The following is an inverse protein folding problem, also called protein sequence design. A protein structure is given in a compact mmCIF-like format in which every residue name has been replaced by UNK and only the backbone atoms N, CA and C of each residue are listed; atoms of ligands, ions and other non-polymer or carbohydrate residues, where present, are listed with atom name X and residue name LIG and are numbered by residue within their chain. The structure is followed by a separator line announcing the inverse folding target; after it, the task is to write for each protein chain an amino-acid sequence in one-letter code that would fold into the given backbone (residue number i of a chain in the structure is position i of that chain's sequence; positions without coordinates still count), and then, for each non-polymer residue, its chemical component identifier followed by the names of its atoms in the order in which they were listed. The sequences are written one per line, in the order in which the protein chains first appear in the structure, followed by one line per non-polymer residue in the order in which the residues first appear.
data_IF_042375358249
#
_entry.id   IF_042375358249
#
_cell.length_a   1.000
_cell.length_b   1.000
_cell.length_c   1.000
_cell.angle_alpha   90.00
_cell.angle_beta   90.00
_cell.angle_gamma   90.00
#
_symmetry.space_group_name_H-M   'P 1'
#
loop_
_entity.id
_entity.type
_entity.pdbx_description
1 polymer ?
#
# COMPACT_ATOMS: atom_id res chain seq x y z
N UNK A 1 -20.30 -27.85 0.14
CA UNK A 1 -19.52 -27.70 -0.70
C UNK A 1 -18.92 -26.28 -0.68
N UNK A 2 -17.99 -26.30 -0.86
CA UNK A 2 -17.48 -25.11 -1.17
C UNK A 2 -17.90 -24.34 -2.28
N UNK A 3 -17.84 -22.73 -2.34
CA UNK A 3 -18.11 -22.37 -3.46
C UNK A 3 -17.22 -22.29 -4.73
N UNK A 4 -17.66 -22.47 -6.29
CA UNK A 4 -16.66 -22.21 -6.90
C UNK A 4 -15.84 -20.89 -6.89
N UNK A 5 -14.26 -21.29 -7.22
CA UNK A 5 -13.28 -19.81 -6.66
C UNK A 5 -13.75 -20.04 -8.43
N UNK A 6 -13.73 -18.20 -8.94
CA UNK A 6 -12.80 -17.67 -10.06
C UNK A 6 -11.96 -17.00 -9.40
N UNK A 7 -10.17 -17.41 -10.22
CA UNK A 7 -9.52 -15.98 -10.26
C UNK A 7 -9.31 -15.22 -11.20
N UNK A 8 -9.25 -13.76 -10.63
CA UNK A 8 -9.14 -13.05 -11.91
C UNK A 8 -7.87 -12.12 -11.44
N UNK A 9 -7.19 -11.86 -12.63
CA UNK A 9 -6.10 -10.76 -12.93
C UNK A 9 -6.57 -9.23 -13.23
N UNK A 10 -6.46 -8.23 -12.09
CA UNK A 10 -6.33 -6.63 -12.26
C UNK A 10 -5.04 -6.17 -12.21
N UNK A 11 -5.07 -5.10 -13.57
CA UNK A 11 -4.05 -4.05 -13.58
C UNK A 11 -4.47 -2.58 -13.16
N UNK A 12 -3.58 -2.38 -11.73
CA UNK A 12 -3.78 -0.91 -11.24
C UNK A 12 -2.27 -0.60 -12.90
N UNK A 13 -2.77 0.19 -13.90
CA UNK A 13 -1.56 0.54 -14.76
C UNK A 13 -1.05 1.75 -14.47
N UNK A 14 0.11 2.48 -14.05
CA UNK A 14 0.37 3.74 -13.39
C UNK A 14 1.14 4.35 -14.16
N UNK A 15 1.02 5.75 -14.66
CA UNK A 15 1.93 6.61 -15.35
C UNK A 15 3.01 7.26 -14.44
N UNK A 16 3.79 7.46 -15.24
CA UNK A 16 4.95 8.41 -14.51
C UNK A 16 4.54 9.38 -13.88
N UNK A 17 3.23 9.96 -14.25
CA UNK A 17 2.56 11.58 -13.61
C UNK A 17 2.01 10.95 -12.34
N UNK A 18 1.87 9.55 -12.10
CA UNK A 18 1.13 8.55 -10.96
C UNK A 18 -0.26 8.96 -11.33
N UNK A 19 -0.74 9.04 -12.28
CA UNK A 19 -2.40 8.83 -12.66
C UNK A 19 -2.42 7.30 -12.67
N UNK A 20 -3.96 6.83 -12.64
CA UNK A 20 -3.90 5.42 -13.06
C UNK A 20 -5.08 5.11 -14.03
N UNK A 21 -5.16 3.84 -14.96
CA UNK A 21 -5.90 3.61 -15.46
C UNK A 21 -7.20 2.90 -14.46
N UNK A 22 -8.54 3.59 -15.27
CA UNK A 22 -9.76 2.76 -14.86
C UNK A 22 -10.53 2.45 -16.43
N UNK A 23 -11.52 1.34 -16.50
CA UNK A 23 -12.25 1.24 -17.62
C UNK A 23 -13.60 1.18 -17.09
N UNK A 24 -14.68 1.49 -18.17
CA UNK A 24 -15.74 1.76 -18.07
C UNK A 24 -16.64 0.30 -18.35
N UNK A 25 -17.44 -0.59 -17.35
CA UNK A 25 -17.78 -1.80 -17.65
C UNK A 25 -18.86 -1.66 -19.03
N UNK A 26 -18.65 -2.69 -20.33
CA UNK A 26 -19.58 -2.51 -21.57
C UNK A 26 -20.91 -2.97 -20.94
N UNK A 27 -22.07 -2.85 -21.73
CA UNK A 27 -23.21 -2.78 -21.62
C UNK A 27 -23.98 -3.96 -21.01
N UNK A 28 -23.49 -4.92 -21.96
CA UNK A 28 -23.81 -6.66 -21.58
C UNK A 28 -22.78 -7.15 -20.21
N UNK A 29 -21.82 -6.68 -19.87
CA UNK A 29 -21.82 -7.03 -18.38
C UNK A 29 -22.42 -6.89 -17.21
N UNK A 30 -22.44 -7.38 -16.10
CA UNK A 30 -22.77 -7.05 -14.55
C UNK A 30 -22.08 -6.26 -14.37
N UNK A 31 -23.17 -5.44 -13.59
CA UNK A 31 -22.31 -3.32 -13.50
C UNK A 31 -22.40 -2.68 -14.33
N UNK A 32 -22.68 -2.71 -16.16
CA UNK A 32 -22.71 -1.69 -16.88
C UNK A 32 -22.97 -0.13 -16.39
N UNK A 33 -21.64 0.29 -17.00
CA UNK A 33 -21.39 1.63 -16.79
C UNK A 33 -20.45 2.14 -15.29
N UNK A 34 -20.91 0.84 -14.22
CA UNK A 34 -19.59 0.55 -13.66
C UNK A 34 -17.88 0.94 -13.79
N UNK A 35 -17.30 1.98 -13.20
CA UNK A 35 -15.63 2.08 -13.53
C UNK A 35 -14.93 0.43 -12.58
N UNK A 36 -13.79 0.24 -13.46
CA UNK A 36 -12.99 -1.08 -12.51
C UNK A 36 -11.37 -0.67 -13.30
N UNK A 37 -10.59 -1.59 -12.71
CA UNK A 37 -9.49 -1.78 -13.20
C UNK A 37 -9.60 -3.07 -14.06
N UNK A 38 -8.75 -2.58 -15.28
CA UNK A 38 -8.96 -3.88 -15.93
C UNK A 38 -8.17 -4.85 -16.32
N UNK A 39 -8.45 -6.46 -16.96
CA UNK A 39 -8.02 -7.09 -16.58
C UNK A 39 -9.16 -8.53 -16.40
N UNK A 40 -8.85 -9.73 -16.19
CA UNK A 40 -9.73 -10.57 -16.55
C UNK A 40 -9.49 -11.89 -16.10
N UNK A 41 -10.33 -13.31 -16.39
CA UNK A 41 -10.31 -13.91 -15.56
C UNK A 41 -9.31 -15.22 -16.17
N UNK A 42 -8.40 -15.51 -14.64
CA UNK A 42 -7.90 -17.09 -15.46
C UNK A 42 -8.07 -18.22 -16.15
N UNK A 43 -7.56 -18.43 -16.84
CA UNK A 43 -7.89 -19.94 -17.62
C UNK A 43 -7.18 -20.97 -17.06
N UNK A 44 -7.44 -22.03 -17.57
CA UNK A 44 -6.98 -23.31 -16.61
C UNK A 44 -5.47 -23.60 -17.10
N UNK A 45 -4.94 -23.63 -15.74
CA UNK A 45 -3.38 -23.74 -15.51
C UNK A 45 -2.43 -22.22 -15.74
N UNK A 46 -3.31 -21.04 -16.05
CA UNK A 46 -2.94 -20.04 -16.14
C UNK A 46 -2.24 -19.41 -15.12
N UNK A 47 -0.87 -19.00 -15.23
CA UNK A 47 -0.31 -17.93 -14.24
C UNK A 47 -1.47 -16.43 -13.85
N UNK A 48 -1.69 -15.81 -12.54
CA UNK A 48 -2.32 -14.46 -13.08
C UNK A 48 -1.51 -13.33 -13.80
N UNK A 49 -0.48 -13.49 -13.81
CA UNK A 49 1.00 -12.51 -14.19
C UNK A 49 0.62 -13.06 -16.16
N UNK A 50 0.19 -14.36 -16.43
CA UNK A 50 0.13 -14.70 -17.62
C UNK A 50 -1.20 -14.05 -18.29
N UNK A 51 -2.31 -14.20 -17.08
CA UNK A 51 -3.74 -13.81 -17.65
C UNK A 51 -3.66 -12.37 -17.51
N UNK A 52 -3.09 -11.80 -16.60
CA UNK A 52 -2.92 -9.62 -17.05
C UNK A 52 -2.14 -9.85 -18.32
N UNK A 53 -1.16 -10.00 -18.51
CA UNK A 53 -0.50 -9.81 -20.22
C UNK A 53 -2.05 -9.92 -21.06
N UNK A 54 -2.22 -11.18 -21.06
CA UNK A 54 -3.13 -11.31 -22.44
C UNK A 54 -4.67 -10.43 -21.73
N UNK A 55 -5.15 -10.51 -21.10
CA UNK A 55 -6.06 -9.64 -21.11
C UNK A 55 -6.10 -8.10 -21.42
N UNK A 56 -4.51 -8.02 -20.91
CA UNK A 56 -4.81 -6.47 -21.36
C UNK A 56 -3.89 -5.69 -22.84
N UNK A 57 -3.54 -7.64 -23.36
CA UNK A 57 -3.17 -6.86 -25.30
C UNK A 57 -4.91 -6.99 -25.49
N UNK A 58 -5.31 -8.07 -25.39
CA UNK A 58 -6.99 -8.05 -25.88
C UNK A 58 -7.57 -7.23 -25.41
N UNK A 59 -8.06 -6.63 -24.43
CA UNK A 59 -8.88 -5.36 -23.68
C UNK A 59 -8.27 -3.98 -23.97
N UNK A 60 -7.09 -3.80 -23.88
CA UNK A 60 -6.35 -2.40 -24.31
C UNK A 60 -5.51 -2.13 -25.35
N UNK A 61 -4.69 -3.76 -25.55
CA UNK A 61 -3.72 -3.33 -26.90
C UNK A 61 -2.38 -3.01 -26.20
N UNK A 62 -1.77 -2.95 -25.06
CA UNK A 62 -1.08 -2.57 -24.65
C UNK A 62 -0.18 -4.15 -24.38
N UNK A 63 1.18 -4.23 -24.43
CA UNK A 63 2.13 -5.06 -24.09
C UNK A 63 3.05 -4.86 -22.98
N UNK A 64 2.33 -5.25 -21.72
CA UNK A 64 3.54 -5.29 -20.18
C UNK A 64 4.75 -5.63 -20.54
N UNK A 65 5.73 -4.83 -19.89
CA UNK A 65 7.06 -5.03 -20.31
C UNK A 65 7.83 -5.00 -18.45
N UNK A 66 6.79 -4.24 -17.53
CA UNK A 66 7.18 -4.40 -15.85
C UNK A 66 5.68 -4.67 -15.09
N UNK A 67 5.76 -5.66 -14.45
CA UNK A 67 4.56 -5.25 -13.62
C UNK A 67 5.19 -6.06 -12.77
N UNK A 68 4.46 -5.61 -11.09
CA UNK A 68 5.00 -6.65 -9.85
C UNK A 68 3.70 -6.60 -9.39
N UNK A 69 3.36 -8.07 -8.18
CA UNK A 69 2.55 -8.45 -7.58
C UNK A 69 1.82 -7.22 -6.59
N UNK A 70 1.05 -7.26 -5.89
CA UNK A 70 0.52 -6.11 -5.30
C UNK A 70 -0.59 -6.68 -3.71
N UNK A 71 -1.45 -6.71 -4.35
CA UNK A 71 -2.60 -6.75 -3.41
C UNK A 71 -3.52 -8.08 -3.57
N UNK A 72 -4.42 -8.63 -3.66
CA UNK A 72 -4.78 -9.86 -3.25
C UNK A 72 -6.20 -9.90 -2.81
N UNK A 73 -7.48 -9.59 -3.21
CA UNK A 73 -8.87 -9.31 -2.58
C UNK A 73 -9.84 -10.40 -2.91
N UNK A 74 -10.51 -10.54 -2.04
CA UNK A 74 -11.43 -12.35 -1.90
C UNK A 74 -12.66 -11.80 -1.49
N UNK A 75 -13.63 -11.94 -2.39
CA UNK A 75 -15.18 -11.18 -2.47
C UNK A 75 -16.11 -12.90 -2.27
N UNK A 76 -16.89 -12.83 -1.22
CA UNK A 76 -17.73 -13.81 -1.27
C UNK A 76 -19.37 -13.55 -1.90
N UNK A 77 -19.49 -14.17 -2.59
CA UNK A 77 -20.67 -13.39 -3.65
C UNK A 77 -21.71 -14.51 -3.01
N UNK A 78 -22.91 -14.83 -3.34
CA UNK A 78 -24.35 -15.57 -2.64
C UNK A 78 -24.14 -16.98 -3.64
N UNK A 79 -23.28 -17.31 -4.50
CA UNK A 79 -23.02 -18.28 -5.02
C UNK A 79 -21.60 -18.65 -5.96
N UNK A 80 -20.57 -17.75 -5.74
CA UNK A 80 -19.25 -17.79 -6.13
C UNK A 80 -17.82 -16.88 -5.39
N UNK A 81 -17.20 -17.51 -5.30
CA UNK A 81 -16.11 -16.59 -4.63
C UNK A 81 -15.10 -16.27 -5.89
N UNK A 82 -15.16 -14.66 -5.55
CA UNK A 82 -14.01 -13.82 -6.94
C UNK A 82 -12.60 -13.96 -5.85
N UNK A 83 -11.74 -14.10 -6.20
CA UNK A 83 -10.31 -14.22 -5.72
C UNK A 83 -9.33 -13.05 -6.95
N UNK A 84 -9.39 -12.06 -6.49
CA UNK A 84 -8.88 -10.96 -7.63
C UNK A 84 -7.26 -10.47 -7.08
N UNK A 85 -6.20 -10.97 -7.88
CA UNK A 85 -5.09 -10.02 -7.87
C UNK A 85 -4.25 -9.23 -8.36
N UNK A 86 -4.27 -7.83 -7.73
CA UNK A 86 -3.98 -7.18 -8.28
C UNK A 86 -2.09 -7.15 -8.70
N UNK A 87 -1.82 -6.42 -9.85
CA UNK A 87 -0.53 -5.76 -10.18
C UNK A 87 -0.70 -4.77 -10.22
N UNK A 88 0.61 -3.77 -9.86
CA UNK A 88 0.83 -2.71 -10.88
C UNK A 88 1.83 -2.78 -11.94
N UNK A 89 1.14 -2.10 -12.72
CA UNK A 89 2.08 -2.20 -14.15
C UNK A 89 2.45 -0.69 -14.13
N UNK A 90 3.92 -0.90 -14.63
CA UNK A 90 4.32 0.35 -14.50
C UNK A 90 5.24 0.65 -16.02
N UNK A 91 5.36 -0.07 -16.43
CA UNK A 91 5.58 -0.09 -18.03
C UNK A 91 5.27 -0.84 -18.82
N UNK A 92 5.09 -0.53 -20.22
CA UNK A 92 4.20 -1.04 -21.02
C UNK A 92 4.73 -0.54 -22.34
N UNK A 93 4.00 -1.06 -24.05
CA UNK A 93 4.39 -0.71 -24.91
C UNK A 93 2.71 -0.78 -25.65
N UNK A 94 2.44 0.56 -26.86
CA UNK A 94 1.30 0.51 -27.29
C UNK A 94 0.42 1.59 -26.37
N UNK A 95 -0.41 2.07 -26.68
CA UNK A 95 -1.39 3.03 -26.36
C UNK A 95 -2.61 2.78 -25.91
N UNK A 96 -3.34 2.56 -24.71
CA UNK A 96 -4.65 1.71 -24.24
C UNK A 96 -5.63 2.68 -25.19
N UNK A 97 -6.04 1.53 -25.74
CA UNK A 97 -7.27 1.96 -26.52
C UNK A 97 -8.68 0.59 -26.17
N UNK A 98 -9.97 1.32 -26.15
CA UNK A 98 -11.04 0.52 -25.79
C UNK A 98 -11.42 -0.53 -26.74
N UNK A 99 -10.72 -1.51 -26.73
CA UNK A 99 -11.13 -2.45 -27.99
C UNK A 99 -12.13 -3.76 -27.94
N UNK A 100 -12.91 -3.12 -26.53
CA UNK A 100 -14.17 -3.64 -26.22
C UNK A 100 -15.42 -2.95 -26.28
N UNK A 101 -15.07 -1.48 -26.76
CA UNK A 101 -16.02 -0.41 -26.55
C UNK A 101 -16.49 0.34 -25.28
N UNK A 102 -15.03 -0.11 -23.99
CA UNK A 102 -15.61 0.68 -22.92
C UNK A 102 -15.07 2.02 -22.97
N UNK A 103 -14.59 2.61 -21.68
CA UNK A 103 -14.56 4.11 -22.12
C UNK A 103 -13.00 3.85 -20.80
N UNK A 104 -12.33 4.68 -21.49
CA UNK A 104 -11.06 4.75 -20.33
C UNK A 104 -11.08 5.96 -19.95
N UNK A 105 -10.23 6.30 -18.40
CA UNK A 105 -9.97 7.33 -17.67
C UNK A 105 -8.59 7.14 -17.26
N UNK A 106 -8.18 7.99 -17.15
CA UNK A 106 -6.60 8.68 -16.12
C UNK A 106 -7.10 9.37 -14.88
N UNK A 107 -6.77 8.64 -13.59
CA UNK A 107 -7.36 9.08 -12.62
C UNK A 107 -6.69 9.24 -11.59
N UNK A 108 -6.40 10.20 -10.67
CA UNK A 108 -5.73 10.50 -9.56
C UNK A 108 -6.45 9.84 -8.49
N UNK A 109 -5.27 9.55 -7.58
CA UNK A 109 -5.95 8.50 -6.37
C UNK A 109 -6.35 9.19 -5.46
N UNK A 110 -5.97 10.34 -5.04
CA UNK A 110 -6.62 11.26 -3.93
C UNK A 110 -7.85 12.23 -5.01
N UNK A 111 -8.24 12.11 -6.02
CA UNK A 111 -8.92 13.00 -6.63
C UNK A 111 -9.76 12.12 -7.76
N UNK A 112 -10.54 10.71 -7.42
CA UNK A 112 -11.08 10.24 -8.48
C UNK A 112 -12.50 10.61 -9.17
N UNK A 113 -12.71 10.98 -10.48
CA UNK A 113 -13.85 12.08 -11.37
C UNK A 113 -14.65 10.99 -11.89
N UNK A 114 -14.62 9.96 -11.90
CA UNK A 114 -15.22 9.11 -12.57
C UNK A 114 -16.48 8.53 -11.70
N UNK A 115 -17.82 8.19 -11.67
CA UNK A 115 -18.72 7.01 -11.00
C UNK A 115 -19.56 6.55 -11.88
N UNK A 116 -20.51 5.03 -11.89
CA UNK A 116 -19.92 4.61 -10.17
C UNK A 116 -18.90 3.78 -10.43
N UNK A 117 -18.00 4.19 -8.80
CA UNK A 117 -16.91 2.63 -9.13
C UNK A 117 -17.62 1.44 -8.91
N UNK A 118 -16.81 0.09 -9.11
CA UNK A 118 -17.11 -0.74 -8.39
C UNK A 118 -17.01 -0.95 -6.63
N UNK A 119 -17.18 -1.43 -5.59
CA UNK A 119 -17.26 -1.38 -4.73
C UNK A 119 -15.62 -2.29 -4.05
N UNK A 120 -15.52 -2.79 -5.10
CA UNK A 120 -14.16 -3.80 -4.90
C UNK A 120 -13.06 -3.44 -4.88
N UNK A 121 -12.71 -1.98 -5.61
CA UNK A 121 -12.32 -1.07 -6.01
C UNK A 121 -11.69 0.11 -4.99
N UNK A 122 -12.69 0.36 -4.25
CA UNK A 122 -12.52 1.12 -3.28
C UNK A 122 -11.07 1.11 -2.48
N UNK A 123 -10.78 -0.15 -1.68
CA UNK A 123 -9.68 -0.36 -0.42
C UNK A 123 -8.31 -0.29 -2.00
N UNK A 124 -8.29 -0.54 -3.39
CA UNK A 124 -6.98 -0.57 -4.24
C UNK A 124 -7.22 0.88 -4.02
N UNK A 125 -7.74 1.46 -4.79
CA UNK A 125 -7.45 3.18 -4.88
C UNK A 125 -7.01 3.92 -3.60
N UNK A 126 -7.60 3.59 -2.70
CA UNK A 126 -7.32 3.95 -1.44
C UNK A 126 -5.71 3.48 -1.27
N UNK A 127 -5.56 2.36 -1.62
CA UNK A 127 -4.13 2.05 -1.31
C UNK A 127 -3.05 2.43 -2.32
N UNK A 128 -4.01 3.25 -3.59
CA UNK A 128 -3.04 4.18 -4.74
C UNK A 128 -2.75 4.77 -3.83
N UNK A 129 -3.56 5.85 -3.01
CA UNK A 129 -3.12 6.92 -2.49
C UNK A 129 -2.29 7.04 -1.43
N UNK A 130 -1.41 5.79 -0.74
CA UNK A 130 -0.42 5.46 -0.42
C UNK A 130 1.21 5.56 -1.04
N UNK A 131 1.36 6.28 -0.23
CA UNK A 131 2.91 6.50 -0.99
C UNK A 131 3.98 5.16 -0.56
N UNK A 132 4.41 5.09 -1.56
CA UNK A 132 5.76 3.81 -1.55
C UNK A 132 6.39 3.76 -1.03
N UNK A 133 7.36 5.10 -0.22
CA UNK A 133 8.10 5.28 0.57
C UNK A 133 7.60 5.42 1.93
N UNK A 134 8.05 5.25 3.17
CA UNK A 134 7.69 5.76 4.12
C UNK A 134 9.27 6.18 4.91
N UNK A 135 9.20 7.45 5.67
CA UNK A 135 10.15 7.93 6.41
C UNK A 135 9.81 7.36 7.85
N UNK A 136 10.61 6.72 8.65
CA UNK A 136 10.61 6.99 10.28
C UNK A 136 11.04 7.88 11.40
N UNK A 137 11.01 8.78 12.05
CA UNK A 137 11.56 9.30 12.53
C UNK A 137 12.09 9.00 13.23
N UNK A 138 13.62 9.42 13.64
CA UNK A 138 14.76 9.30 14.73
C UNK A 138 15.48 10.80 15.34
N UNK A 139 14.84 11.37 15.31
CA UNK A 139 15.22 12.92 16.16
C UNK A 139 15.68 12.66 17.73
N UNK A 140 15.68 11.52 18.30
CA UNK A 140 16.52 11.44 19.52
C UNK A 140 16.63 12.39 20.15
N UNK A 141 18.01 12.85 20.42
CA UNK A 141 18.16 14.17 21.33
C UNK A 141 18.26 15.55 21.01
N UNK A 142 18.35 15.43 19.27
CA UNK A 142 18.32 16.52 18.31
C UNK A 142 17.08 17.28 17.27
N UNK A 143 16.03 17.29 18.19
CA UNK A 143 14.57 17.44 17.84
C UNK A 143 15.07 18.84 16.61
N UNK A 144 15.63 19.83 16.87
CA UNK A 144 15.65 21.11 15.98
C UNK A 144 16.44 20.43 14.53
N UNK A 145 17.74 20.01 14.95
CA UNK A 145 18.45 19.44 13.65
C UNK A 145 17.88 18.46 12.85
N UNK A 146 16.79 17.63 12.94
CA UNK A 146 16.00 16.52 12.67
C UNK A 146 14.75 17.40 12.09
N UNK A 147 14.50 18.41 12.53
CA UNK A 147 13.16 18.97 11.46
C UNK A 147 13.87 19.74 10.21
N UNK A 148 15.06 20.37 10.46
CA UNK A 148 15.70 20.49 8.86
C UNK A 148 15.67 19.52 7.72
N UNK A 149 15.99 18.41 8.39
CA UNK A 149 16.47 17.32 7.66
C UNK A 149 14.83 16.97 7.37
N UNK A 150 13.97 16.77 7.67
CA UNK A 150 12.43 16.80 7.75
C UNK A 150 11.85 17.75 6.52
N UNK A 151 12.52 19.08 6.42
CA UNK A 151 12.20 19.81 5.69
C UNK A 151 12.55 19.44 4.40
N UNK A 152 14.13 19.23 4.36
CA UNK A 152 14.60 18.34 3.41
C UNK A 152 14.12 17.30 2.18
N UNK A 153 13.66 16.54 3.72
CA UNK A 153 13.00 15.28 2.75
C UNK A 153 11.87 15.15 2.18
N UNK A 154 10.90 16.17 2.79
CA UNK A 154 9.88 17.32 2.28
C UNK A 154 9.62 17.86 1.17
N UNK A 155 10.76 18.72 0.90
CA UNK A 155 10.74 19.43 -0.37
C UNK A 155 11.35 18.10 -1.75
N UNK A 156 12.09 17.07 -1.09
CA UNK A 156 12.39 15.96 -1.91
C UNK A 156 11.46 15.21 -2.37
N UNK A 157 10.09 15.67 -1.64
CA UNK A 157 8.89 14.38 -2.24
C UNK A 157 8.62 13.55 -1.37
N UNK A 158 9.34 12.92 -0.10
CA UNK A 158 8.75 12.13 1.32
C UNK A 158 7.18 12.93 1.19
N UNK A 159 6.28 11.75 1.08
CA UNK A 159 5.22 12.18 1.15
C UNK A 159 4.08 11.12 2.71
N UNK A 160 5.15 10.51 2.89
CA UNK A 160 4.30 9.78 4.04
C UNK A 160 5.72 9.47 5.21
N UNK A 161 5.15 9.64 6.61
CA UNK A 161 6.16 9.87 7.73
C UNK A 161 5.74 9.09 9.00
N UNK A 162 5.96 8.48 9.12
CA UNK A 162 5.89 7.85 10.63
C UNK A 162 6.74 8.37 11.75
N UNK A 163 5.99 8.77 12.94
CA UNK A 163 6.22 9.71 13.56
C UNK A 163 6.66 8.89 14.66
N UNK A 164 8.26 8.62 15.41
CA UNK A 164 8.29 7.63 16.43
C UNK A 164 9.73 7.55 17.19
N UNK A 165 9.96 8.06 18.49
CA UNK A 165 10.68 8.08 19.25
C UNK A 165 10.16 7.64 20.39
N UNK A 166 11.64 6.91 20.32
CA UNK A 166 11.52 6.04 21.87
C UNK A 166 11.67 6.48 23.02
N UNK A 167 13.03 7.62 22.91
CA UNK A 167 13.41 8.05 24.34
C UNK A 167 13.15 9.32 24.48
N UNK A 168 12.13 9.77 23.73
CA UNK A 168 11.91 11.17 23.96
C UNK A 168 10.68 12.16 24.86
N UNK A 169 11.02 12.47 25.89
CA UNK A 169 9.53 12.65 26.95
C UNK A 169 8.26 13.38 26.36
N UNK A 170 7.70 12.53 27.19
CA UNK A 170 6.27 12.54 26.64
C UNK A 170 5.62 13.81 25.85
N UNK A 171 5.98 15.34 26.47
CA UNK A 171 5.67 16.50 26.14
C UNK A 171 6.85 16.90 25.52
N UNK A 172 7.89 16.98 25.20
CA UNK A 172 8.95 17.33 23.98
C UNK A 172 8.29 16.49 22.70
N UNK A 173 7.61 15.04 23.10
CA UNK A 173 7.52 14.36 21.69
C UNK A 173 5.94 14.32 21.07
N UNK A 174 4.81 15.63 22.07
CA UNK A 174 3.71 15.68 21.55
C UNK A 174 4.15 17.21 21.07
N UNK A 175 4.99 17.74 21.47
CA UNK A 175 5.22 19.10 20.49
C UNK A 175 6.24 18.83 19.42
N UNK A 176 7.35 17.99 19.21
CA UNK A 176 7.56 17.40 18.23
C UNK A 176 6.99 16.72 17.24
N UNK A 177 5.93 15.92 17.41
CA UNK A 177 5.08 15.44 16.61
C UNK A 177 4.10 16.21 16.05
N UNK A 178 3.31 17.16 16.78
CA UNK A 178 2.68 18.34 16.47
C UNK A 178 3.65 19.34 15.08
N UNK A 179 4.92 19.55 15.78
CA UNK A 179 5.40 20.44 14.66
C UNK A 179 5.76 19.42 13.30
N UNK A 180 6.24 18.15 13.26
CA UNK A 180 6.30 17.48 12.01
C UNK A 180 5.13 16.87 11.25
N UNK A 181 3.56 16.99 12.04
CA UNK A 181 2.10 16.97 11.20
C UNK A 181 2.28 18.46 10.59
N UNK A 182 2.26 19.44 10.77
CA UNK A 182 2.17 20.92 10.70
C UNK A 182 3.39 20.77 9.12
N UNK A 183 4.36 20.79 9.34
CA UNK A 183 5.47 21.12 8.36
C UNK A 183 5.07 19.91 7.25
N UNK A 184 4.67 18.51 7.19
CA UNK A 184 4.35 17.72 6.64
C UNK A 184 2.87 17.66 5.61
N UNK A 185 1.65 18.32 6.13
CA UNK A 185 0.51 18.54 5.67
C UNK A 185 1.05 19.62 4.97
N UNK A 186 2.08 21.01 5.54
CA UNK A 186 2.16 21.71 4.15
C UNK A 186 2.25 21.76 2.73
N UNK A 187 3.43 20.01 2.72
CA UNK A 187 4.07 19.47 1.44
C UNK A 187 3.16 18.50 1.11
N UNK A 188 1.41 18.34 1.61
CA UNK A 188 0.68 17.46 1.23
C UNK A 188 1.55 15.80 1.67
N UNK A 189 2.06 15.81 2.81
CA UNK A 189 2.27 14.51 3.07
C UNK A 189 1.73 13.84 4.17
N UNK A 190 1.72 12.85 4.29
CA UNK A 190 0.64 12.28 5.43
C UNK A 190 1.48 12.09 6.97
N UNK A 191 1.01 12.07 7.88
CA UNK A 191 2.01 11.58 9.25
C UNK A 191 0.89 10.39 10.34
N UNK A 192 1.76 9.51 10.33
CA UNK A 192 1.60 8.14 11.40
C UNK A 192 1.84 8.14 12.69
N UNK A 193 1.30 8.56 13.47
CA UNK A 193 1.63 8.23 15.24
C UNK A 193 2.01 6.80 15.09
N UNK A 194 3.08 6.41 16.22
CA UNK A 194 3.38 5.14 16.64
C UNK A 194 2.47 5.19 17.82
N UNK A 195 1.99 4.27 17.87
CA UNK A 195 1.49 3.56 18.63
C UNK A 195 0.31 4.36 19.87
N UNK A 196 0.21 5.53 19.57
CA UNK A 196 -0.83 6.65 20.54
C UNK A 196 -1.49 6.91 20.14
N UNK A 197 -2.72 6.55 19.82
CA UNK A 197 -4.43 6.71 19.24
C UNK A 197 -4.38 7.74 19.58
N UNK A 198 -4.40 7.97 20.63
CA UNK A 198 -4.96 9.60 21.34
C UNK A 198 -4.39 10.70 20.90
N UNK A 199 -3.09 10.10 20.92
CA UNK A 199 -2.51 11.77 20.81
C UNK A 199 -2.13 11.64 18.63
N UNK A 200 -2.89 10.88 18.06
CA UNK A 200 -3.10 10.97 16.45
C UNK A 200 -3.85 11.73 16.50
N UNK A 201 -5.63 11.57 17.00
CA UNK A 201 -6.39 12.23 16.98
C UNK A 201 -6.13 13.99 17.56
N UNK A 202 -5.58 13.92 18.79
CA UNK A 202 -5.60 15.48 19.39
C UNK A 202 -4.40 16.33 18.41
N UNK A 203 -3.80 15.94 17.85
CA UNK A 203 -2.44 16.81 17.31
C UNK A 203 -3.20 16.66 15.17
N UNK A 204 -4.24 16.71 14.70
CA UNK A 204 -4.88 15.91 13.66
C UNK A 204 -3.94 15.17 12.42
N UNK A 205 -3.34 13.87 13.15
CA UNK A 205 -2.42 13.41 12.53
C UNK A 205 -3.22 12.37 11.41
N UNK A 206 -3.09 11.67 10.31
CA UNK A 206 -3.53 11.00 9.47
C UNK A 206 -3.82 9.81 9.63
N UNK A 207 -3.01 9.09 11.01
CA UNK A 207 -3.14 8.02 11.14
C UNK A 207 -2.17 7.54 12.04
N UNK A 208 -2.58 6.29 12.58
CA UNK A 208 -1.68 5.48 13.64
C UNK A 208 -0.71 4.28 12.91
N UNK A 209 0.22 3.86 13.76
CA UNK A 209 0.79 2.89 13.52
C UNK A 209 0.30 1.86 14.74
N UNK A 210 -0.23 0.22 14.63
CA UNK A 210 -0.05 -0.08 16.11
C UNK A 210 0.96 -1.30 15.88
N UNK A 211 1.08 -1.23 17.31
CA UNK A 211 2.28 -2.43 18.30
C UNK A 211 1.29 -3.62 17.41
N UNK A 212 2.57 -4.44 17.40
CA UNK A 212 1.73 -5.95 17.65
C UNK A 212 0.96 -6.35 18.79
N UNK A 213 1.23 -5.69 19.97
CA UNK A 213 0.33 -5.99 21.19
C UNK A 213 -0.39 -5.27 21.32
N UNK A 214 -0.43 -3.84 20.66
CA UNK A 214 -2.19 -3.08 20.76
C UNK A 214 -3.06 -4.24 19.30
N UNK A 215 -2.59 -4.43 18.32
CA UNK A 215 -3.07 -5.04 16.96
C UNK A 215 -3.77 -6.42 18.11
N UNK A 216 -3.03 -7.09 18.94
CA UNK A 216 -3.73 -8.46 19.25
C UNK A 216 -4.75 -7.92 20.63
N UNK A 217 -4.90 -6.73 20.85
CA UNK A 217 -5.91 -6.65 22.07
C UNK A 217 -6.75 -5.58 21.66
N UNK A 218 -7.09 -4.58 20.42
CA UNK A 218 -8.47 -4.04 20.17
C UNK A 218 -9.24 -4.73 19.23
N UNK A 219 -10.23 -5.10 19.80
CA UNK A 219 -11.22 -5.38 18.95
C UNK A 219 -12.38 -4.66 18.11
N UNK A 220 -11.60 -3.59 17.84
CA UNK A 220 -11.97 -3.15 17.08
C UNK A 220 -10.88 -1.27 16.20
N UNK A 221 -10.99 -1.35 14.84
CA UNK A 221 -9.93 -0.17 14.22
C UNK A 221 -10.25 0.79 14.54
N UNK A 222 -8.84 1.41 15.02
CA UNK A 222 -9.45 3.10 15.55
C UNK A 222 -9.99 3.83 14.13
N UNK A 223 -10.75 5.04 14.42
CA UNK A 223 -11.18 5.48 13.59
C UNK A 223 -10.56 6.90 12.87
N UNK A 224 -9.30 6.39 12.72
CA UNK A 224 -8.57 7.30 12.00
C UNK A 224 -8.25 6.79 9.79
N UNK A 225 -7.86 7.75 9.55
CA UNK A 225 -7.96 7.69 8.10
C UNK A 225 -6.69 6.99 7.71
N UNK A 226 -5.69 6.17 8.35
CA UNK A 226 -4.84 5.24 8.65
C UNK A 226 -4.71 4.53 9.31
N UNK A 227 -5.06 2.96 9.02
CA UNK A 227 -4.38 2.21 10.20
C UNK A 227 -3.14 1.71 9.84
N UNK A 228 -1.90 1.50 10.57
CA UNK A 228 -1.08 0.63 10.20
C UNK A 228 -0.89 -0.20 11.35
N UNK A 229 -0.44 -1.45 10.82
CA UNK A 229 0.31 -2.75 11.92
C UNK A 229 1.30 -3.18 12.24
N UNK A 230 2.11 -3.34 12.66
CA UNK A 230 3.48 -4.07 12.90
C UNK A 230 3.01 -5.28 13.02
N UNK A 231 3.61 -5.52 11.89
CA UNK A 231 3.62 -7.56 11.72
C UNK A 231 5.25 -8.24 11.72
N UNK A 232 5.32 -9.16 12.25
CA UNK A 232 6.12 -10.15 12.03
C UNK A 232 6.31 -11.57 11.50
N UNK A 233 5.10 -12.08 11.59
CA UNK A 233 4.81 -13.68 11.01
C UNK A 233 3.13 -13.68 10.12
N UNK A 234 2.53 -14.59 9.62
CA UNK A 234 1.12 -14.86 9.23
C UNK A 234 -0.18 -14.48 10.43
N UNK A 235 0.56 -14.77 11.55
CA UNK A 235 -0.72 -14.48 12.50
C UNK A 235 -1.24 -13.33 12.52
N UNK A 236 -0.40 -12.35 12.96
CA UNK A 236 -0.40 -11.15 13.16
C UNK A 236 -0.99 -10.14 11.77
N UNK A 237 -0.46 -10.64 10.57
CA UNK A 237 -0.80 -10.39 9.22
C UNK A 237 -2.38 -10.41 9.19
N UNK A 238 -2.81 -11.58 9.42
CA UNK A 238 -4.29 -11.93 9.11
C UNK A 238 -5.39 -11.40 10.41
N UNK A 239 -4.52 -11.13 11.16
CA UNK A 239 -5.15 -10.02 12.40
C UNK A 239 -5.34 -8.47 12.27
N UNK A 240 -4.30 -8.60 11.75
CA UNK A 240 -4.46 -7.03 10.85
C UNK A 240 -5.36 -7.18 9.69
N UNK A 241 -5.39 -7.34 8.68
CA UNK A 241 -6.57 -7.88 7.82
C UNK A 241 -7.95 -8.13 8.27
N UNK A 242 -8.24 -9.34 9.62
CA UNK A 242 -9.23 -9.19 10.21
C UNK A 242 -9.73 -7.75 10.99
N UNK A 243 -8.54 -7.00 12.03
CA UNK A 243 -9.47 -5.56 12.19
C UNK A 243 -9.47 -4.79 11.10
N UNK A 244 -9.25 -4.65 9.90
CA UNK A 244 -9.03 -3.50 8.66
C UNK A 244 -8.43 -2.59 8.79
N UNK A 245 -7.11 -3.18 9.29
CA UNK A 245 -5.90 -2.14 8.77
C UNK A 245 -5.33 -1.99 7.33
N UNK A 246 -5.07 -0.51 6.74
CA UNK A 246 -4.80 -0.47 5.70
C UNK A 246 -3.63 -0.90 5.03
N UNK A 247 -2.39 -1.26 6.20
CA UNK A 247 -1.54 -1.53 5.71
C UNK A 247 -0.73 -2.23 6.94
N UNK A 248 0.20 -2.80 6.33
CA UNK A 248 1.00 -3.63 7.60
C UNK A 248 2.65 -2.85 7.21
N UNK A 249 3.54 -3.08 8.66
CA UNK A 249 4.90 -3.17 8.55
C UNK A 249 5.24 -4.37 8.77
N UNK A 250 6.11 -4.93 7.58
CA UNK A 250 6.58 -6.35 8.02
C UNK A 250 7.99 -6.54 8.14
N UNK A 251 8.12 -6.86 9.38
CA UNK A 251 9.92 -6.65 9.48
C UNK A 251 10.88 -7.57 10.52
N UNK A 252 12.09 -8.00 11.04
CA UNK A 252 12.88 -7.05 9.83
C UNK A 252 13.54 -7.91 8.60
N UNK A 253 13.07 -7.43 7.73
CA UNK A 253 13.75 -7.94 6.56
C UNK A 253 14.74 -8.08 6.14
N UNK A 254 15.86 -7.79 6.73
CA UNK A 254 16.99 -7.57 6.65
C UNK A 254 17.79 -7.15 7.77
N UNK A 255 19.02 -7.73 8.06
CA UNK A 255 19.89 -7.33 9.32
C UNK A 255 19.63 -5.57 9.20
N UNK A 256 19.46 -5.32 10.76
CA UNK A 256 19.39 -3.59 11.15
C UNK A 256 20.14 -3.94 12.49
N UNK A 257 20.53 -2.80 12.23
CA UNK A 257 21.17 -1.98 13.23
C UNK A 257 20.10 -1.48 14.50
N UNK A 258 19.16 -1.44 14.44
CA UNK A 258 17.88 -0.79 15.29
C UNK A 258 17.84 -2.58 16.24
N UNK A 259 18.16 -4.07 15.91
CA UNK A 259 17.97 -5.00 16.56
C UNK A 259 19.17 -5.88 16.19
N UNK A 260 20.09 -5.65 16.63
CA UNK A 260 21.23 -6.40 15.98
C UNK A 260 21.51 -7.82 16.71
N UNK A 261 21.71 -8.96 15.68
CA UNK A 261 21.88 -10.14 15.92
C UNK A 261 20.02 -10.95 15.97
N UNK A 262 19.27 -9.96 15.99
CA UNK A 262 17.78 -11.10 15.98
C UNK A 262 17.71 -11.67 14.46
N UNK A 263 17.12 -12.41 14.72
CA UNK A 263 16.23 -13.54 13.48
C UNK A 263 15.74 -12.22 12.15
N UNK A 264 15.95 -12.57 11.11
CA UNK A 264 15.36 -11.75 10.12
C UNK A 264 14.52 -12.72 8.90
N UNK A 265 13.31 -11.88 8.48
CA UNK A 265 13.13 -12.95 7.05
C UNK A 265 13.82 -12.95 6.44
N UNK A 266 14.12 -12.16 5.50
CA UNK A 266 14.63 -12.03 4.38
C UNK A 266 13.84 -12.58 3.16
N UNK A 267 14.28 -12.21 2.17
CA UNK A 267 13.31 -12.04 0.94
C UNK A 267 12.26 -13.33 0.30
N UNK A 268 12.61 -14.55 0.58
CA UNK A 268 12.11 -15.26 0.32
C UNK A 268 10.75 -15.44 1.16
N UNK A 269 11.18 -15.50 2.62
CA UNK A 269 10.07 -15.18 3.61
C UNK A 269 9.30 -14.67 3.68
N UNK A 270 9.97 -13.06 3.25
CA UNK A 270 9.19 -11.45 2.97
C UNK A 270 7.77 -12.07 1.49
N UNK A 271 8.26 -12.73 0.76
CA UNK A 271 7.47 -13.03 -0.25
C UNK A 271 6.66 -13.89 0.07
N UNK A 272 6.74 -14.85 0.36
CA UNK A 272 5.73 -15.74 0.69
C UNK A 272 4.63 -15.07 1.97
N UNK A 273 4.93 -14.21 2.93
CA UNK A 273 4.21 -13.63 3.77
C UNK A 273 3.62 -12.60 3.29
N UNK A 274 4.25 -11.66 2.22
CA UNK A 274 3.18 -10.44 1.15
C UNK A 274 2.42 -11.46 0.26
N UNK A 275 2.43 -12.51 0.24
CA UNK A 275 1.89 -12.69 -0.92
C UNK A 275 0.24 -13.44 -0.47
N UNK A 276 -0.56 -12.74 -1.58
CA UNK A 276 -1.69 -12.90 -1.45
C UNK A 276 -2.45 -12.44 -0.04
N UNK A 277 -2.08 -11.49 0.12
CA UNK A 277 -2.67 -10.35 0.94
C UNK A 277 -3.64 -9.14 0.67
N UNK A 278 -4.82 -8.94 1.63
CA UNK A 278 -5.70 -8.02 1.21
C UNK A 278 -5.46 -6.88 1.45
N UNK A 279 -4.21 -6.34 2.17
CA UNK A 279 -3.91 -5.15 2.84
C UNK A 279 -2.54 -4.89 2.03
N UNK A 280 -2.14 -3.48 1.76
CA UNK A 280 -0.61 -2.72 1.05
C UNK A 280 0.05 -3.68 2.60
N UNK A 281 1.45 -4.26 2.16
CA UNK A 281 2.75 -4.75 2.98
C UNK A 281 4.11 -3.41 2.58
N UNK A 282 4.77 -2.99 3.71
CA UNK A 282 5.66 -2.47 3.34
C UNK A 282 6.87 -3.37 4.17
N UNK A 283 7.89 -3.62 3.64
CA UNK A 283 9.20 -4.24 3.97
C UNK A 283 9.44 -2.70 4.88
N UNK A 284 9.94 -3.22 6.06
CA UNK A 284 10.79 -2.74 7.01
C UNK A 284 12.09 -3.81 7.60
N UNK A 285 13.41 -2.83 7.81
CA UNK A 285 14.63 -3.14 8.33
C UNK A 285 15.18 -3.89 7.74
N UNK A 286 17.01 -3.15 7.88
CA UNK A 286 17.97 -2.98 7.26
C UNK A 286 17.93 -2.51 5.43
N UNK A 287 16.99 -2.42 5.19
CA UNK A 287 16.71 -1.54 3.67
C UNK A 287 16.99 -0.08 3.62
N UNK A 288 17.62 0.35 2.17
CA UNK A 288 17.79 1.32 1.93
C UNK A 288 16.73 2.17 0.43
N UNK A 289 17.15 3.22 0.25
CA UNK A 289 15.98 3.41 -0.72
C UNK A 289 16.00 2.89 -2.11
N UNK A 290 17.49 2.43 -2.75
CA UNK A 290 17.31 1.38 -4.06
C UNK A 290 16.79 0.00 -3.64
N UNK A 291 16.38 -0.58 -2.48
CA UNK A 291 15.39 -1.57 -2.51
C UNK A 291 14.33 -1.28 -3.06
N UNK A 292 13.81 -0.56 -2.97
CA UNK A 292 12.27 0.09 -3.35
C UNK A 292 11.99 -1.51 -4.73
N UNK A 293 12.64 -1.23 -5.79
CA UNK A 293 12.00 -1.68 -6.87
C UNK A 293 12.24 -3.64 -6.64
N UNK A 294 13.33 -4.08 -5.89
CA UNK A 294 13.12 -5.28 -5.15
C UNK A 294 11.98 -5.98 -4.64
N UNK A 295 12.24 -4.76 -3.57
CA UNK A 295 10.93 -5.23 -2.49
C UNK A 295 9.52 -4.91 -3.57
N UNK A 296 9.04 -4.14 -4.02
CA UNK A 296 7.79 -4.30 -4.71
C UNK A 296 7.83 -5.75 -5.94
N UNK A 297 9.23 -5.80 -6.57
CA UNK A 297 8.97 -7.56 -7.22
C UNK A 297 8.96 -8.81 -5.89
N UNK A 298 9.04 -8.56 -4.83
CA UNK A 298 8.53 -9.27 -3.63
C UNK A 298 7.04 -9.31 -3.15
N UNK A 299 6.55 -8.42 -3.54
CA UNK A 299 5.13 -7.86 -3.63
C UNK A 299 4.90 -7.20 -2.36
N UNK A 300 6.18 -6.20 -2.09
CA UNK A 300 5.26 -4.94 -1.18
C UNK A 300 4.60 -3.87 -1.99
N UNK A 301 3.91 -3.26 -0.86
CA UNK A 301 3.60 -2.24 -1.87
C UNK A 301 4.95 -0.85 -1.74
N UNK A 302 5.67 -0.73 -0.21
CA UNK A 302 6.71 -0.35 -0.39
C UNK A 302 7.58 -0.61 0.67
N UNK A 303 8.65 0.71 0.85
CA UNK A 303 9.69 0.50 1.81
C UNK A 303 9.32 1.56 3.18
N UNK A 304 9.43 0.86 3.86
CA UNK A 304 9.85 2.13 5.74
C UNK A 304 11.11 1.99 5.99
N UNK A 305 11.57 3.63 5.72
CA UNK A 305 13.14 3.93 5.87
C UNK A 305 13.26 4.46 7.70
N UNK A 306 14.35 3.90 7.86
CA UNK A 306 14.79 5.27 9.52
C UNK A 306 16.00 5.73 8.75
N UNK A 307 17.35 5.80 8.80
CA UNK A 307 17.94 6.42 8.38
C UNK A 307 18.06 6.82 7.03
N UNK A 308 17.81 5.94 6.04
CA UNK A 308 18.00 6.00 4.44
C UNK A 308 16.68 7.02 4.41
N UNK A 309 15.93 7.28 5.11
CA UNK A 309 14.70 8.25 4.86
C UNK A 309 15.46 9.68 4.61
N UNK A 310 16.57 10.49 5.06
CA UNK A 310 16.81 11.68 6.17
C UNK A 310 17.67 12.29 4.92
N UNK A 311 18.65 11.32 3.82
CA UNK A 311 19.52 11.76 2.83
C UNK A 311 19.15 12.75 2.19
#
# INVERSE_FOLDING_TARGET
MPLPTIHVAAAAIIRADGQFLLASRPADKSYAGYWEFPGGKLEAGESAYLALVRELDEELGIHVTQATPWITRTYDYTSVRVVLSFFRVTAWTGEPQPREGQMLAWQDACNVSVAPLLPANLPIIKALSLPTTMGITQAQNDARGFLVQLDIALANGLKLIQIREKSMPSDAFREFAHTVTQRAHQHGAYTIINADIALAHSIGADGVQLTSHQLANLSARPDLYWVGASCHNTEELNHAEQLGCDYALLSPVLPTASHPGAPTLGWDEFARLSASRNLAVFALGGLNADDLNHAQQQGAHGIALLRGAWL
#
